data_IF_704690162011
#
_entry.id   IF_704690162011
#
_cell.length_a   1.000
_cell.length_b   1.000
_cell.length_c   1.000
_cell.angle_alpha   90.00
_cell.angle_beta   90.00
_cell.angle_gamma   90.00
#
_symmetry.space_group_name_H-M   'P 1'
#
loop_
_entity.id
_entity.type
_entity.pdbx_description
1 polymer ?
#
# COMPACT_ATOMS: atom_id res chain seq x y z
N UNK A 1 0.00 35.76 24.72
CA UNK A 1 1.02 35.08 25.68
C UNK A 1 1.74 34.27 24.65
N UNK A 2 2.72 34.07 25.21
CA UNK A 2 4.02 33.37 24.44
C UNK A 2 4.18 32.10 24.90
N UNK A 3 4.20 31.29 24.18
CA UNK A 3 4.33 29.96 24.61
C UNK A 3 5.37 29.26 25.32
N UNK A 4 5.45 28.96 26.29
CA UNK A 4 7.04 28.68 26.89
C UNK A 4 7.12 26.95 26.38
N UNK A 5 8.72 27.08 26.09
CA UNK A 5 8.77 26.02 25.93
C UNK A 5 8.83 24.64 26.49
N UNK A 6 8.44 23.45 26.39
CA UNK A 6 8.24 22.31 27.02
C UNK A 6 8.89 21.64 28.50
N UNK A 7 10.44 22.10 28.15
CA UNK A 7 11.57 21.68 29.21
C UNK A 7 11.40 23.06 30.37
N UNK A 8 10.62 24.20 29.98
CA UNK A 8 10.47 25.06 31.06
C UNK A 8 8.89 25.20 32.04
N UNK A 9 7.90 24.04 31.30
CA UNK A 9 7.04 23.79 32.24
C UNK A 9 7.35 23.21 32.90
N UNK A 10 6.46 23.26 34.32
CA UNK A 10 6.66 23.03 35.46
C UNK A 10 6.52 21.14 35.90
N UNK A 11 7.54 20.65 36.66
CA UNK A 11 7.42 19.02 36.73
C UNK A 11 6.31 18.64 36.71
N UNK A 12 4.82 18.41 37.78
CA UNK A 12 3.72 18.09 37.19
C UNK A 12 2.97 18.35 35.91
N UNK A 13 3.33 19.12 34.97
CA UNK A 13 2.48 19.46 33.76
C UNK A 13 3.01 18.45 32.46
N UNK A 14 4.87 18.65 32.78
CA UNK A 14 5.82 17.77 31.97
C UNK A 14 5.30 15.87 32.16
N UNK A 15 5.23 15.54 33.65
CA UNK A 15 4.66 14.74 34.03
C UNK A 15 3.74 13.91 32.95
N UNK A 16 2.60 14.48 33.52
CA UNK A 16 1.17 14.68 33.07
C UNK A 16 1.22 14.03 31.82
N UNK A 17 1.69 15.50 30.95
CA UNK A 17 1.82 15.05 29.40
C UNK A 17 2.74 13.83 28.76
N UNK A 18 3.93 13.89 29.59
CA UNK A 18 4.85 12.33 29.53
C UNK A 18 3.30 11.13 29.75
N UNK A 19 2.83 10.79 30.38
CA UNK A 19 2.14 9.72 31.09
C UNK A 19 0.67 9.65 30.03
N UNK A 20 0.07 10.86 29.72
CA UNK A 20 -0.92 11.02 28.51
C UNK A 20 -0.43 10.31 27.41
N UNK A 21 1.04 10.90 26.39
CA UNK A 21 1.49 10.22 25.36
C UNK A 21 1.55 8.47 25.51
N UNK A 22 2.37 8.30 26.50
CA UNK A 22 2.58 6.71 26.86
C UNK A 22 1.14 5.94 27.35
N UNK A 23 0.45 6.37 28.22
CA UNK A 23 -0.69 6.04 28.42
C UNK A 23 -1.69 5.77 27.56
N UNK A 24 -2.45 6.94 27.72
CA UNK A 24 -3.53 7.26 26.78
C UNK A 24 -3.77 7.68 25.20
N UNK A 25 -2.46 7.57 24.90
CA UNK A 25 -2.58 7.61 22.96
C UNK A 25 -2.74 6.29 22.59
N UNK A 26 -3.22 5.84 21.71
CA UNK A 26 -3.05 4.74 20.81
C UNK A 26 -1.89 4.97 19.85
N UNK A 27 -0.62 5.34 20.11
CA UNK A 27 0.74 5.09 19.98
C UNK A 27 1.09 3.83 20.33
N UNK A 28 2.05 3.22 19.42
CA UNK A 28 2.80 2.11 20.34
C UNK A 28 4.24 2.50 20.49
N UNK A 29 4.53 2.86 21.20
CA UNK A 29 6.07 3.55 21.88
C UNK A 29 6.62 2.76 22.55
N UNK A 30 8.39 2.49 22.05
CA UNK A 30 9.63 1.78 22.13
C UNK A 30 10.52 2.59 22.07
N UNK A 31 11.74 1.67 22.85
CA UNK A 31 12.78 2.17 23.47
C UNK A 31 13.52 1.19 23.34
N UNK A 32 14.49 0.66 22.06
CA UNK A 32 15.09 -0.27 21.81
C UNK A 32 16.75 -0.10 21.89
N UNK A 33 17.51 -1.19 22.27
CA UNK A 33 18.92 -1.04 22.46
C UNK A 33 19.29 -1.69 21.29
N UNK A 34 19.76 -0.87 20.50
CA UNK A 34 19.70 -1.59 19.24
C UNK A 34 21.50 -2.07 19.10
N UNK A 35 22.34 -1.85 19.56
CA UNK A 35 23.66 -2.40 20.00
C UNK A 35 23.53 -3.91 20.50
N UNK A 36 22.63 -4.23 21.45
CA UNK A 36 22.62 -5.49 22.39
C UNK A 36 21.49 -6.43 21.86
N UNK A 37 20.37 -5.53 20.79
CA UNK A 37 19.02 -6.25 19.99
C UNK A 37 18.22 -6.28 21.65
N UNK A 38 17.96 -5.49 22.13
CA UNK A 38 16.94 -5.81 23.42
C UNK A 38 15.82 -4.64 23.27
N UNK A 39 14.74 -5.37 23.35
CA UNK A 39 13.58 -4.18 24.17
C UNK A 39 14.03 -3.43 25.56
N UNK A 40 14.01 -2.31 25.11
CA UNK A 40 14.41 -1.78 26.76
C UNK A 40 13.01 -1.36 27.46
N UNK A 41 11.81 -0.73 26.48
CA UNK A 41 11.01 -0.35 27.25
C UNK A 41 9.56 -0.37 26.34
N UNK A 42 8.03 -0.52 26.36
CA UNK A 42 7.38 -0.54 25.04
C UNK A 42 6.39 -0.43 25.82
N UNK A 43 5.09 0.67 25.56
CA UNK A 43 3.94 0.96 25.65
C UNK A 43 3.12 -0.12 26.19
N UNK A 44 1.93 -0.50 27.03
CA UNK A 44 1.00 -0.98 26.71
C UNK A 44 0.09 -1.48 25.80
N UNK A 45 -0.10 -0.03 24.71
CA UNK A 45 -0.57 -0.18 23.51
C UNK A 45 0.28 -0.49 22.50
N UNK A 46 1.60 -0.86 22.97
CA UNK A 46 2.37 -1.72 21.95
C UNK A 46 1.58 -2.84 21.96
N UNK A 47 1.79 -3.72 22.99
CA UNK A 47 1.53 -4.81 23.36
C UNK A 47 0.04 -5.02 22.79
N UNK A 48 -0.77 -4.55 23.09
CA UNK A 48 -2.11 -4.60 23.20
C UNK A 48 -2.52 -4.27 21.23
N UNK A 49 -1.28 -4.11 20.68
CA UNK A 49 -1.21 -3.86 18.96
C UNK A 49 -1.15 -5.40 18.59
N UNK A 50 0.31 -5.52 19.12
CA UNK A 50 0.45 -7.14 18.61
C UNK A 50 -0.32 -8.16 19.20
N UNK A 51 -0.75 -8.20 20.54
CA UNK A 51 -1.46 -9.30 20.98
C UNK A 51 -1.00 -9.99 21.99
N UNK A 52 0.10 -9.56 22.58
CA UNK A 52 1.28 -10.27 23.66
C UNK A 52 0.80 -9.34 24.61
N UNK A 53 1.64 -10.35 26.00
CA UNK A 53 1.18 -9.49 27.07
C UNK A 53 3.17 -9.48 27.36
N UNK A 54 3.29 -8.11 28.02
CA UNK A 54 4.82 -7.35 28.12
C UNK A 54 5.61 -9.21 28.94
N UNK A 55 5.09 -10.20 29.35
CA UNK A 55 5.46 -11.02 30.00
C UNK A 55 6.36 -12.08 28.86
N UNK A 56 4.93 -12.43 27.82
CA UNK A 56 5.67 -13.05 26.74
C UNK A 56 6.52 -12.17 26.05
N UNK A 57 6.29 -11.40 25.94
CA UNK A 57 7.20 -10.61 24.58
C UNK A 57 9.09 -10.60 25.30
N UNK A 58 8.35 -10.42 26.66
CA UNK A 58 10.14 -10.55 27.36
C UNK A 58 10.74 -12.19 27.07
N UNK A 59 9.54 -12.86 27.30
CA UNK A 59 10.74 -14.38 26.91
C UNK A 59 10.83 -14.52 25.51
N UNK A 60 10.87 -13.55 24.19
CA UNK A 60 11.68 -13.52 22.97
C UNK A 60 13.28 -12.94 22.98
N UNK A 61 13.30 -12.65 24.64
CA UNK A 61 15.07 -12.13 24.82
C UNK A 61 15.49 -11.20 23.84
N UNK A 62 16.93 -11.56 23.11
CA UNK A 62 17.36 -11.03 21.99
C UNK A 62 17.04 -11.64 20.72
N UNK A 63 15.85 -12.20 20.50
CA UNK A 63 15.56 -13.11 19.60
C UNK A 63 14.12 -12.39 18.92
N UNK A 64 13.63 -10.89 19.71
CA UNK A 64 12.41 -10.54 19.40
C UNK A 64 12.11 -9.87 17.87
N UNK A 65 12.89 -9.20 17.18
CA UNK A 65 13.04 -9.24 16.06
C UNK A 65 12.67 -10.11 15.36
N UNK A 66 13.01 -11.24 15.27
CA UNK A 66 13.10 -12.54 14.19
C UNK A 66 11.77 -13.35 14.58
N UNK A 67 11.19 -13.39 15.96
CA UNK A 67 9.98 -13.83 16.06
C UNK A 67 8.96 -12.94 15.76
N UNK A 68 8.85 -11.07 15.68
CA UNK A 68 7.92 -10.43 15.29
C UNK A 68 7.83 -10.05 13.76
N UNK A 69 9.01 -10.12 13.28
CA UNK A 69 9.23 -10.08 11.97
C UNK A 69 9.04 -11.72 10.43
N UNK A 70 8.42 -10.92 9.65
CA UNK A 70 8.46 -12.41 8.80
C UNK A 70 9.60 -12.46 8.17
N UNK A 71 10.38 -13.67 8.05
CA UNK A 71 11.68 -13.90 7.68
C UNK A 71 11.83 -13.13 6.26
N UNK A 72 11.32 -12.84 5.26
CA UNK A 72 11.23 -12.28 4.51
C UNK A 72 11.41 -11.07 4.41
N UNK A 73 11.06 -10.18 5.53
CA UNK A 73 10.94 -8.83 5.66
C UNK A 73 12.64 -8.58 5.95
N UNK A 74 13.71 -9.42 6.77
CA UNK A 74 14.62 -9.39 7.22
C UNK A 74 15.43 -8.57 6.57
N UNK A 75 15.84 -8.74 4.88
CA UNK A 75 16.42 -8.13 4.00
C UNK A 75 16.58 -6.30 4.39
N UNK A 76 15.22 -6.29 4.16
CA UNK A 76 14.85 -4.96 4.13
C UNK A 76 15.15 -3.92 5.56
N UNK A 77 14.59 -4.80 6.56
CA UNK A 77 15.10 -4.21 8.04
C UNK A 77 16.31 -4.36 8.75
N UNK A 78 17.26 -5.38 8.18
CA UNK A 78 19.06 -4.89 8.30
C UNK A 78 19.50 -4.28 7.24
N UNK A 79 19.09 -3.90 6.58
CA UNK A 79 19.25 -2.42 5.41
C UNK A 79 18.77 -1.02 6.77
N UNK A 80 17.49 -1.19 6.81
CA UNK A 80 17.36 0.00 7.87
C UNK A 80 18.19 0.12 9.03
N UNK A 81 18.49 -0.70 9.32
CA UNK A 81 19.22 -1.19 10.71
C UNK A 81 20.84 -0.37 10.40
N UNK A 82 21.14 -0.51 9.16
CA UNK A 82 22.16 -0.43 8.48
C UNK A 82 22.91 1.03 8.53
N UNK A 83 21.74 1.27 7.19
CA UNK A 83 21.52 3.10 7.52
C UNK A 83 21.09 4.29 8.65
N UNK A 84 20.40 2.96 9.85
CA UNK A 84 20.48 3.91 11.11
C UNK A 84 21.98 3.91 11.94
N UNK A 85 22.55 3.16 11.60
CA UNK A 85 23.55 2.72 12.33
C UNK A 85 24.60 3.85 11.39
N UNK A 86 24.62 4.57 10.47
CA UNK A 86 25.44 5.15 9.64
C UNK A 86 24.86 6.51 9.72
N UNK A 87 23.80 6.61 10.30
CA UNK A 87 23.36 8.29 10.23
C UNK A 87 24.47 9.39 10.91
N UNK A 88 24.34 10.16 10.03
CA UNK A 88 25.44 11.01 10.94
C UNK A 88 25.10 12.17 12.08
N UNK A 89 22.83 12.24 12.11
CA UNK A 89 22.05 13.23 12.43
C UNK A 89 21.52 12.36 12.73
N UNK A 90 20.60 13.01 14.14
CA UNK A 90 19.52 12.27 15.04
C UNK A 90 18.17 12.48 14.41
N UNK A 91 18.45 12.81 13.00
CA UNK A 91 16.70 12.87 12.19
C UNK A 91 15.79 11.44 12.19
N UNK A 92 14.50 11.77 12.25
CA UNK A 92 13.59 10.92 12.04
C UNK A 92 14.05 10.08 10.86
N UNK A 93 14.35 8.61 11.21
CA UNK A 93 14.22 7.71 10.23
C UNK A 93 12.83 6.82 9.97
N UNK A 94 12.30 6.79 9.24
CA UNK A 94 10.87 5.55 9.07
C UNK A 94 11.10 4.48 8.62
N UNK A 95 10.95 3.59 9.09
CA UNK A 95 10.75 1.94 8.54
C UNK A 95 9.30 1.58 8.21
N UNK A 96 8.57 1.09 7.35
CA UNK A 96 7.46 0.72 7.24
C UNK A 96 7.64 -1.10 7.14
N UNK A 97 6.90 -1.79 8.02
CA UNK A 97 7.57 -3.18 8.15
C UNK A 97 5.66 -4.13 8.37
N UNK A 98 5.92 -5.50 8.82
CA UNK A 98 5.05 -6.36 9.08
C UNK A 98 5.66 -6.89 10.41
N UNK A 99 4.28 -6.78 11.40
CA UNK A 99 4.54 -7.69 12.27
C UNK A 99 3.80 -9.02 12.57
N UNK A 100 4.27 -9.61 12.91
CA UNK A 100 3.58 -11.47 13.48
C UNK A 100 3.17 -11.07 14.67
N UNK A 101 1.73 -11.19 14.32
CA UNK A 101 1.05 -11.17 15.90
C UNK A 101 0.32 -12.74 16.74
N UNK A 102 0.37 -12.91 18.06
CA UNK A 102 -0.06 -13.78 18.57
C UNK A 102 -0.81 -14.48 18.20
N UNK A 103 -1.54 -14.17 17.18
CA UNK A 103 -2.86 -15.27 16.67
C UNK A 103 -1.99 -15.57 15.10
N UNK A 104 -1.37 -15.67 14.60
CA UNK A 104 -0.29 -15.34 13.72
C UNK A 104 -0.75 -14.61 12.96
N UNK A 105 -1.87 -13.91 12.83
CA UNK A 105 -1.98 -12.91 11.98
C UNK A 105 -0.82 -11.32 11.23
N UNK A 106 -0.58 -10.71 10.13
CA UNK A 106 0.59 -9.81 9.93
C UNK A 106 -0.55 -8.87 10.36
N UNK A 107 0.00 -7.82 10.50
CA UNK A 107 -0.10 -6.18 10.67
C UNK A 107 1.09 -5.20 10.50
N UNK A 108 0.65 -4.21 9.87
CA UNK A 108 1.53 -3.02 9.14
C UNK A 108 1.47 -1.69 9.76
N UNK A 109 3.28 -2.05 10.47
CA UNK A 109 3.58 -0.87 11.46
C UNK A 109 3.90 0.51 10.83
N UNK A 110 3.62 1.47 10.18
CA UNK A 110 4.85 3.21 10.16
C UNK A 110 5.73 3.39 11.55
N UNK A 111 6.37 3.02 11.40
CA UNK A 111 7.71 3.57 12.42
C UNK A 111 8.29 5.12 12.29
N UNK A 112 8.23 5.82 13.41
CA UNK A 112 9.15 7.52 13.31
C UNK A 112 9.96 6.36 14.19
N UNK A 113 11.03 6.98 13.54
CA UNK A 113 12.83 6.26 14.80
C UNK A 113 13.28 6.91 14.44
N UNK A 114 13.86 7.55 16.05
CA UNK A 114 14.94 8.59 15.78
C UNK A 114 15.91 7.92 16.72
N UNK A 115 17.50 8.30 16.97
CA UNK A 115 18.70 8.19 17.74
C UNK A 115 18.03 8.77 19.06
N UNK A 116 18.08 7.97 20.31
CA UNK A 116 18.06 8.78 21.25
C UNK A 116 19.08 8.82 22.02
N UNK A 117 20.19 7.84 21.73
CA UNK A 117 21.71 7.90 22.47
C UNK A 117 22.70 7.63 21.61
N UNK A 118 23.58 7.61 21.57
CA UNK A 118 24.64 7.33 21.03
C UNK A 118 26.07 6.79 22.17
N UNK A 119 26.51 6.20 21.52
CA UNK A 119 27.67 5.70 22.69
C UNK A 119 29.01 6.74 22.36
N UNK A 120 30.09 6.89 23.02
CA UNK A 120 31.37 8.06 22.99
C UNK A 120 32.01 7.53 21.62
N UNK A 121 31.94 6.65 20.95
CA UNK A 121 32.46 6.16 19.66
C UNK A 121 31.74 7.01 18.21
N UNK A 122 30.46 7.45 18.97
CA UNK A 122 29.22 7.98 17.91
C UNK A 122 28.24 7.30 17.34
N UNK A 123 28.45 6.07 17.48
CA UNK A 123 27.70 4.53 16.91
C UNK A 123 26.19 4.83 18.02
N UNK A 124 25.05 4.61 17.34
CA UNK A 124 24.11 4.77 17.35
C UNK A 124 23.77 3.27 18.63
N UNK A 125 23.06 3.79 19.81
CA UNK A 125 23.06 2.48 20.96
C UNK A 125 21.67 2.15 21.45
N UNK A 126 20.81 3.63 21.50
CA UNK A 126 19.42 3.24 21.78
C UNK A 126 18.52 4.08 20.88
N UNK A 127 17.26 3.72 20.28
CA UNK A 127 16.05 4.04 19.82
C UNK A 127 15.15 4.67 19.97
N UNK A 128 14.48 5.48 19.94
CA UNK A 128 12.79 5.67 20.00
C UNK A 128 12.30 5.15 18.95
N UNK A 129 11.33 4.87 18.87
CA UNK A 129 10.25 4.50 18.04
C UNK A 129 9.15 4.74 18.38
N UNK A 130 8.17 5.24 17.41
CA UNK A 130 6.47 5.26 17.07
C UNK A 130 6.13 4.69 16.38
N UNK A 131 5.22 3.70 16.51
CA UNK A 131 4.55 3.34 15.31
C UNK A 131 3.02 3.07 15.71
N UNK A 132 2.96 3.43 14.32
CA UNK A 132 1.59 3.61 13.71
C UNK A 132 0.51 2.53 13.26
N UNK A 133 -0.17 1.63 13.39
CA UNK A 133 -0.87 0.56 12.74
C UNK A 133 -1.22 0.90 11.47
N UNK A 134 -0.97 0.82 10.73
CA UNK A 134 -1.48 0.82 9.33
C UNK A 134 -1.93 0.18 8.33
N UNK A 135 -2.52 -1.02 9.11
CA UNK A 135 -2.93 -2.43 8.25
C UNK A 135 -4.23 -2.13 7.33
N UNK A 136 -4.96 -1.72 7.31
CA UNK A 136 -6.17 -0.62 6.92
C UNK A 136 -5.71 -0.30 5.64
N UNK A 137 -4.62 0.42 5.83
CA UNK A 137 -4.46 1.88 4.64
C UNK A 137 -3.51 0.86 3.60
N UNK A 138 -3.29 -0.19 3.96
CA UNK A 138 -2.01 -0.97 3.44
C UNK A 138 -2.88 -1.96 2.25
N UNK A 139 -4.06 -2.76 2.81
CA UNK A 139 -5.11 -3.26 2.44
C UNK A 139 -5.92 -2.87 1.27
N UNK A 140 -6.15 -1.14 1.88
CA UNK A 140 -7.70 -0.48 1.17
C UNK A 140 -6.62 -0.56 -0.26
N UNK A 141 -5.42 0.27 -0.21
CA UNK A 141 -4.54 0.44 -1.01
C UNK A 141 -4.11 -0.60 -2.00
N UNK A 142 -3.82 -1.85 -1.45
CA UNK A 142 -3.79 -2.70 -2.28
C UNK A 142 -5.32 -3.57 -3.50
N UNK A 143 -5.89 -3.39 -2.58
CA UNK A 143 -7.19 -3.40 -2.83
C UNK A 143 -7.92 -2.81 -4.38
N UNK A 144 -7.06 -1.36 -3.90
CA UNK A 144 -7.33 -0.41 -5.38
C UNK A 144 -6.26 -0.76 -6.37
N UNK A 145 -5.40 -0.97 -6.06
CA UNK A 145 -4.09 -1.38 -6.99
C UNK A 145 -4.58 -2.44 -7.98
N UNK A 146 -5.15 -3.77 -7.21
CA UNK A 146 -6.01 -4.75 -7.49
C UNK A 146 -7.03 -4.67 -8.94
N UNK A 147 -7.90 -3.83 -8.39
CA UNK A 147 -8.48 -2.98 -9.27
C UNK A 147 -8.68 -1.89 -10.20
N UNK A 148 -7.28 -1.49 -10.15
CA UNK A 148 -6.86 -0.30 -11.15
C UNK A 148 -5.88 -1.74 -12.18
N UNK A 149 -5.22 -2.41 -11.87
CA UNK A 149 -4.71 -3.78 -13.00
C UNK A 149 -6.19 -4.16 -13.71
N UNK A 150 -7.18 -5.10 -12.95
CA UNK A 150 -8.27 -4.95 -13.32
C UNK A 150 -9.12 -4.29 -14.46
N UNK A 151 -8.85 -2.90 -14.70
CA UNK A 151 -9.01 -2.26 -15.71
C UNK A 151 -8.41 -2.50 -16.62
N UNK A 152 -7.14 -2.05 -16.43
CA UNK A 152 -6.28 -2.04 -17.48
C UNK A 152 -6.15 -3.00 -18.24
N UNK A 153 -6.15 -4.26 -17.86
CA UNK A 153 -6.30 -5.10 -18.73
C UNK A 153 -7.95 -5.50 -19.32
N UNK A 154 -9.09 -5.07 -19.00
CA UNK A 154 -10.00 -4.88 -19.67
C UNK A 154 -9.85 -4.10 -20.75
N UNK A 155 -9.31 -2.69 -20.60
CA UNK A 155 -8.99 -1.82 -21.37
C UNK A 155 -8.23 -1.77 -22.50
N UNK A 156 -6.94 -2.62 -22.49
CA UNK A 156 -6.22 -2.99 -23.79
C UNK A 156 -7.04 -3.95 -24.17
N UNK A 157 -7.62 -5.51 -24.18
CA UNK A 157 -7.96 -6.11 -24.39
C UNK A 157 -8.99 -5.69 -25.62
N UNK A 158 -10.28 -4.44 -25.19
CA UNK A 158 -10.87 -3.38 -25.66
C UNK A 158 -10.29 -2.56 -26.70
N UNK A 159 -9.05 -2.42 -27.01
CA UNK A 159 -8.35 -1.20 -27.35
C UNK A 159 -7.68 -2.26 -28.56
N UNK A 160 -7.51 -4.03 -28.60
CA UNK A 160 -7.15 -5.17 -29.04
C UNK A 160 -8.70 -5.67 -30.44
N UNK A 161 -9.24 -5.13 -29.95
CA UNK A 161 -11.31 -5.56 -30.64
C UNK A 161 -11.49 -4.51 -31.17
N UNK A 162 -11.16 -3.30 -30.99
CA UNK A 162 -11.37 -2.29 -31.79
C UNK A 162 -11.25 -2.14 -32.72
N UNK A 163 -9.32 -1.96 -32.23
CA UNK A 163 -8.13 -2.12 -33.60
C UNK A 163 -8.71 -3.21 -34.36
N UNK A 164 -8.83 -4.81 -34.21
CA UNK A 164 -9.61 -5.47 -35.45
C UNK A 164 -10.43 -5.23 -36.18
N UNK A 165 -11.28 -4.34 -35.60
CA UNK A 165 -12.97 -4.32 -36.44
C UNK A 165 -12.79 -3.27 -36.99
N UNK A 166 -12.12 -1.67 -36.19
CA UNK A 166 -11.33 -0.75 -37.21
C UNK A 166 -10.87 -1.02 -38.53
N UNK A 167 -9.42 -1.72 -38.08
CA UNK A 167 -8.45 -2.41 -39.23
C UNK A 167 -9.86 -2.70 -40.91
N UNK A 168 -10.29 -3.81 -40.14
CA UNK A 168 -11.36 -4.44 -41.66
C UNK A 168 -12.20 -2.77 -42.01
N UNK A 169 -13.00 -2.39 -41.52
CA UNK A 169 -13.84 -0.96 -41.80
C UNK A 169 -12.53 -0.44 -42.59
N UNK A 170 -11.52 -0.42 -41.86
CA UNK A 170 -10.49 0.53 -42.84
C UNK A 170 -9.97 -0.21 -44.52
N UNK A 171 -10.06 -1.35 -44.45
CA UNK A 171 -9.28 -1.80 -45.27
C UNK A 171 -10.58 -2.02 -46.28
N UNK A 172 -11.95 -2.06 -46.11
CA UNK A 172 -13.38 -2.50 -47.13
C UNK A 172 -12.89 -0.77 -47.88
N UNK A 173 -12.93 0.35 -46.83
CA UNK A 173 -12.95 1.34 -47.56
C UNK A 173 -11.80 1.79 -48.24
N UNK A 174 -10.80 1.57 -48.69
CA UNK A 174 -9.53 1.60 -49.15
C UNK A 174 -9.73 0.84 -50.14
N UNK A 175 -9.98 -0.61 -50.30
CA UNK A 175 -10.36 -1.55 -51.40
C UNK A 175 -11.48 -0.53 -52.64
N UNK A 176 -12.68 -0.11 -51.87
CA UNK A 176 -13.68 0.89 -52.58
C UNK A 176 -13.11 2.06 -53.04
N UNK A 177 -12.14 2.96 -52.62
CA UNK A 177 -11.28 4.09 -53.10
C UNK A 177 -10.41 3.83 -54.38
N UNK A 178 -10.12 2.81 -54.17
CA UNK A 178 -8.93 2.31 -55.48
C UNK A 178 -9.49 1.78 -56.56
N UNK A 179 -10.67 1.45 -56.30
CA UNK A 179 -11.54 -0.14 -57.78
C UNK A 179 -12.65 1.22 -57.55
N UNK A 180 -12.28 2.84 -58.60
CA UNK A 180 -13.19 3.77 -58.90
C UNK A 180 -14.19 3.38 -60.37
N UNK A 181 -13.88 1.99 -61.09
CA UNK A 181 -14.30 2.19 -62.07
C UNK A 181 -14.34 0.90 -62.32
N UNK A 182 -15.91 0.76 -62.61
CA UNK A 182 -17.16 -0.22 -62.19
C UNK A 182 -17.35 -1.07 -61.26
N UNK A 183 -18.15 -0.63 -60.23
CA UNK A 183 -18.50 -1.49 -59.19
C UNK A 183 -20.34 -1.85 -59.78
N UNK A 184 -20.17 -3.16 -59.79
CA UNK A 184 -21.11 -3.87 -60.23
C UNK A 184 -22.37 -3.34 -59.26
N UNK A 185 -23.69 -3.58 -58.76
CA UNK A 185 -24.54 -3.97 -58.07
C UNK A 185 -24.50 -4.50 -57.11
N UNK A 186 -23.83 -5.64 -57.36
CA UNK A 186 -23.68 -7.04 -56.49
C UNK A 186 -22.01 -6.44 -55.53
N UNK A 187 -21.17 -5.95 -56.09
CA UNK A 187 -20.26 -5.49 -55.15
C UNK A 187 -20.52 -4.50 -54.32
N UNK A 188 -21.22 -3.69 -54.82
CA UNK A 188 -21.94 -2.48 -53.72
C UNK A 188 -22.57 -3.47 -52.26
N UNK A 189 -23.25 -3.94 -53.00
CA UNK A 189 -24.37 -4.78 -51.93
C UNK A 189 -23.03 -5.97 -50.89
N UNK A 190 -22.53 -6.26 -51.70
CA UNK A 190 -21.20 -7.55 -50.62
C UNK A 190 -20.36 -6.17 -49.91
N UNK A 191 -19.64 -4.86 -50.33
CA UNK A 191 -19.72 -3.77 -49.13
C UNK A 191 -20.16 -3.62 -48.31
N UNK A 192 -21.45 -3.19 -48.82
CA UNK A 192 -22.57 -2.52 -47.83
C UNK A 192 -22.72 -4.13 -46.73
N UNK A 193 -22.98 -5.26 -47.00
CA UNK A 193 -22.89 -6.59 -46.30
C UNK A 193 -21.83 -6.75 -45.32
N UNK A 194 -20.44 -6.38 -46.26
CA UNK A 194 -19.33 -6.42 -44.80
C UNK A 194 -19.09 -5.49 -44.15
N UNK A 195 -19.12 -3.67 -44.49
CA UNK A 195 -19.69 -3.22 -43.47
C UNK A 195 -20.65 -2.81 -42.40
N UNK A 196 -21.69 -3.30 -42.71
CA UNK A 196 -22.52 -3.87 -41.90
C UNK A 196 -22.46 -4.91 -40.88
N UNK A 197 -21.90 -5.88 -41.26
CA UNK A 197 -21.01 -6.95 -40.64
C UNK A 197 -19.70 -6.58 -39.39
N UNK A 198 -19.15 -5.56 -39.93
CA UNK A 198 -18.38 -5.18 -39.27
C UNK A 198 -18.76 -3.83 -38.43
N UNK A 199 -19.57 -3.58 -38.50
CA UNK A 199 -20.04 -2.18 -37.64
C UNK A 199 -21.25 -2.98 -36.56
N UNK A 200 -22.13 -4.31 -36.54
CA UNK A 200 -22.69 -4.95 -35.78
C UNK A 200 -21.40 -5.68 -34.59
N UNK A 201 -20.39 -6.17 -35.30
CA UNK A 201 -19.53 -6.22 -34.82
C UNK A 201 -19.01 -5.51 -33.64
N UNK A 202 -18.72 -4.23 -33.79
CA UNK A 202 -18.22 -3.48 -33.26
C UNK A 202 -19.40 -2.94 -32.14
N UNK A 203 -20.63 -3.00 -32.59
CA UNK A 203 -21.89 -2.89 -31.38
C UNK A 203 -21.50 -3.92 -30.52
N UNK A 204 -21.78 -4.81 -30.69
CA UNK A 204 -21.42 -6.37 -29.68
C UNK A 204 -20.61 -6.39 -29.00
N UNK A 205 -19.42 -5.64 -29.22
CA UNK A 205 -17.79 -5.37 -28.60
C UNK A 205 -17.96 -4.31 -27.54
N UNK A 206 -18.54 -3.04 -27.99
CA UNK A 206 -18.94 -2.07 -27.20
C UNK A 206 -20.32 -2.37 -25.93
N UNK A 207 -21.12 -3.32 -26.25
CA UNK A 207 -22.08 -3.60 -25.77
C UNK A 207 -21.55 -4.90 -24.37
N UNK A 208 -20.42 -5.60 -24.61
CA UNK A 208 -19.98 -6.39 -23.76
C UNK A 208 -18.62 -5.78 -23.01
N UNK A 209 -18.83 -4.64 -23.35
CA UNK A 209 -17.40 -4.26 -22.43
C UNK A 209 -18.26 -3.13 -21.45
N UNK A 210 -19.48 -2.34 -21.80
CA UNK A 210 -20.17 -2.02 -20.97
C UNK A 210 -21.08 -2.57 -20.04
N UNK A 211 -21.31 -3.58 -20.64
CA UNK A 211 -21.61 -4.92 -18.98
C UNK A 211 -20.59 -4.95 -17.97
N UNK A 212 -19.44 -5.10 -19.15
CA UNK A 212 -18.09 -5.37 -18.07
C UNK A 212 -18.00 -4.41 -17.05
N UNK A 213 -18.06 -3.37 -17.77
CA UNK A 213 -17.38 -2.09 -16.51
C UNK A 213 -19.09 -1.48 -15.68
N UNK A 214 -19.93 -2.07 -15.75
CA UNK A 214 -21.16 -1.75 -15.04
C UNK A 214 -21.31 -3.18 -14.14
N UNK A 215 -20.81 -4.42 -14.25
CA UNK A 215 -20.80 -4.72 -13.03
C UNK A 215 -19.40 -4.27 -12.44
N UNK A 216 -17.85 -4.47 -13.14
CA UNK A 216 -17.39 -3.74 -12.34
C UNK A 216 -17.30 -2.90 -11.12
N UNK A 217 -17.83 -1.53 -11.43
CA UNK A 217 -18.92 -0.72 -10.80
C UNK A 217 -19.63 -0.85 -9.87
N UNK A 218 -20.45 -1.74 -9.93
CA UNK A 218 -21.83 -2.49 -9.23
C UNK A 218 -20.64 -3.44 -8.11
N UNK A 219 -19.57 -4.07 -8.53
CA UNK A 219 -18.93 -4.73 -7.53
C UNK A 219 -17.95 -3.62 -6.33
N UNK A 220 -17.78 -2.35 -7.11
CA UNK A 220 -17.23 -1.32 -6.24
C UNK A 220 -18.00 -0.78 -5.43
N UNK A 221 -19.09 -0.16 -5.79
CA UNK A 221 -20.20 0.39 -4.79
C UNK A 221 -20.36 -0.74 -3.47
N UNK A 222 -20.80 -1.81 -3.97
CA UNK A 222 -20.78 -2.68 -2.94
C UNK A 222 -20.05 -2.98 -2.11
N UNK A 223 -18.93 -2.83 -2.44
CA UNK A 223 -17.31 -3.17 -1.48
C UNK A 223 -17.37 -1.87 -0.68
N UNK A 224 -17.65 -0.90 -0.99
CA UNK A 224 -17.63 0.40 -0.16
C UNK A 224 -18.38 0.64 0.72
N UNK A 225 -19.57 -0.42 0.85
CA UNK A 225 -20.49 0.32 1.63
C UNK A 225 -20.82 -0.80 2.41
N UNK A 226 -19.83 -1.23 2.69
CA UNK A 226 -19.48 -2.09 3.97
C UNK A 226 -18.80 -1.16 4.94
N UNK A 227 -17.92 -0.43 4.81
CA UNK A 227 -17.23 -0.12 5.63
C UNK A 227 -17.56 1.88 6.61
N UNK A 228 -18.51 1.61 6.35
CA UNK A 228 -19.13 2.97 7.14
C UNK A 228 -20.34 2.50 8.56
#
# INVERSE_FOLDING_TARGET
MERKPFFNLETDIRSKVTRHLLYDTPLSIYLLDIAQRRNIFMNEQYYKAIGYTAQEFESFGKDFLEEMIPPEDFENLYKFLEELTNSPKDDSHILVHRCICKDGSYKWFKNYITIFEREPSGVPKLVLGIGIEVTFQVKARQKLFEQIKKIEEISFSLSHELRHEHSKTLSILEFSKENKEMVEVEDLQWLAGSLYESTESIDKSIHSISKQLSSLKSEFISLNSIEI
#
